data_IF_162656629216
#
_entry.id   IF_162656629216
#
_cell.length_a   1.000
_cell.length_b   1.000
_cell.length_c   1.000
_cell.angle_alpha   90.00
_cell.angle_beta   90.00
_cell.angle_gamma   90.00
#
_symmetry.space_group_name_H-M   'P 1'
#
loop_
_entity.id
_entity.type
_entity.pdbx_description
1 polymer ?
#
# COMPACT_ATOMS: atom_id res chain seq x y z
N UNK A 1 -19.58 30.48 -23.77
CA UNK A 1 -18.54 29.98 -24.77
C UNK A 1 -16.98 30.11 -23.66
N UNK A 2 -16.92 30.65 -22.36
CA UNK A 2 -16.18 30.83 -21.81
C UNK A 2 -15.40 29.63 -20.69
N UNK A 3 -16.62 28.68 -20.73
CA UNK A 3 -16.19 27.10 -19.61
C UNK A 3 -15.49 25.91 -20.77
N UNK A 4 -16.09 26.14 -21.99
CA UNK A 4 -15.22 25.05 -22.87
C UNK A 4 -13.70 24.78 -22.96
N UNK A 5 -12.65 26.58 -22.59
CA UNK A 5 -11.42 26.80 -22.80
C UNK A 5 -10.72 26.33 -21.78
N UNK A 6 -11.67 26.53 -20.61
CA UNK A 6 -11.13 25.61 -19.33
C UNK A 6 -10.84 24.43 -19.14
N UNK A 7 -11.90 23.63 -19.61
CA UNK A 7 -11.85 22.44 -19.67
C UNK A 7 -10.73 21.45 -20.72
N UNK A 8 -10.00 22.72 -22.04
CA UNK A 8 -8.63 22.31 -22.98
C UNK A 8 -7.56 22.25 -21.99
N UNK A 9 -7.49 22.84 -21.22
CA UNK A 9 -6.25 23.23 -20.24
C UNK A 9 -6.03 22.24 -18.79
N UNK A 10 -6.87 21.24 -19.11
CA UNK A 10 -6.73 20.41 -18.32
C UNK A 10 -6.24 18.40 -18.92
N UNK A 11 -6.33 18.91 -20.11
CA UNK A 11 -5.38 18.19 -21.32
C UNK A 11 -4.15 17.82 -21.68
N UNK A 12 -3.23 18.99 -21.59
CA UNK A 12 -2.42 19.25 -21.67
C UNK A 12 -1.48 18.29 -20.77
N UNK A 13 -0.35 17.14 -21.23
CA UNK A 13 0.10 16.77 -20.24
C UNK A 13 1.19 17.94 -19.87
N UNK A 14 1.66 17.67 -17.98
CA UNK A 14 2.01 18.38 -17.79
C UNK A 14 3.54 18.79 -18.01
N UNK A 15 3.78 19.90 -18.84
CA UNK A 15 5.32 20.04 -19.40
C UNK A 15 6.37 20.30 -17.65
N UNK A 16 6.57 18.91 -17.22
CA UNK A 16 7.59 19.34 -16.69
C UNK A 16 8.99 20.10 -16.90
N UNK A 17 8.57 21.26 -16.38
CA UNK A 17 9.79 21.70 -16.35
C UNK A 17 11.38 21.17 -15.50
N UNK A 18 11.44 20.26 -16.70
CA UNK A 18 12.66 19.25 -15.57
C UNK A 18 13.34 20.85 -14.65
N UNK A 19 13.05 21.00 -13.59
CA UNK A 19 14.12 21.76 -12.91
C UNK A 19 15.46 20.52 -12.41
N UNK A 20 16.25 20.99 -13.37
CA UNK A 20 17.85 20.27 -13.01
C UNK A 20 17.82 20.28 -11.56
N UNK A 21 17.06 19.55 -10.77
CA UNK A 21 17.49 19.03 -9.39
C UNK A 21 19.12 18.21 -9.86
N UNK A 22 19.54 18.44 -9.45
CA UNK A 22 21.31 17.71 -8.78
C UNK A 22 20.80 16.80 -8.17
N UNK A 23 20.49 15.59 -9.09
CA UNK A 23 20.83 14.55 -8.00
C UNK A 23 22.13 13.99 -8.12
N UNK A 24 22.53 14.82 -6.71
CA UNK A 24 23.37 14.27 -6.07
C UNK A 24 23.32 12.91 -5.74
N UNK A 25 24.03 12.17 -5.42
CA UNK A 25 24.04 10.80 -5.63
C UNK A 25 22.88 11.42 -3.56
N UNK A 26 22.43 10.40 -3.65
CA UNK A 26 21.40 10.01 -2.45
C UNK A 26 22.01 9.74 -1.45
N UNK A 27 22.66 9.99 -0.09
CA UNK A 27 23.41 9.83 0.76
C UNK A 27 22.38 8.19 1.78
N UNK A 28 22.56 7.57 0.82
CA UNK A 28 21.93 6.05 1.41
C UNK A 28 23.18 5.79 2.48
N UNK A 29 22.77 4.46 3.58
CA UNK A 29 24.23 4.30 3.53
C UNK A 29 24.69 2.69 2.56
N UNK A 30 25.63 3.38 1.96
CA UNK A 30 26.24 3.08 0.69
C UNK A 30 27.11 2.11 2.02
N UNK A 31 27.40 0.32 1.84
CA UNK A 31 28.45 -0.29 1.95
C UNK A 31 29.46 -0.36 1.04
N UNK A 32 30.72 0.01 1.35
CA UNK A 32 31.81 -0.48 0.01
C UNK A 32 31.85 -1.86 0.27
N UNK A 33 30.40 -2.82 -0.17
CA UNK A 33 30.35 -3.55 -1.17
C UNK A 33 31.25 -4.26 -1.77
N UNK A 34 32.14 -5.11 -1.93
CA UNK A 34 32.90 -5.32 -3.63
C UNK A 34 34.41 -5.13 -2.86
N UNK A 35 34.87 -4.69 -1.46
CA UNK A 35 35.99 -4.05 -1.65
C UNK A 35 37.17 -5.05 -0.30
N UNK A 36 38.11 -5.46 -0.99
CA UNK A 36 39.17 -6.85 -0.41
C UNK A 36 39.09 -6.02 0.99
N UNK A 37 38.72 -6.60 2.22
CA UNK A 37 38.82 -5.75 3.47
C UNK A 37 41.02 -6.06 3.56
N UNK A 38 41.02 -5.21 4.33
CA UNK A 38 42.93 -5.07 4.58
C UNK A 38 43.16 -6.53 4.96
N UNK A 39 44.37 -7.05 5.02
CA UNK A 39 44.85 -7.97 5.38
C UNK A 39 44.59 -7.16 7.07
N UNK A 40 44.55 -9.03 7.99
CA UNK A 40 44.23 -8.70 9.49
C UNK A 40 45.75 -8.79 10.50
N UNK A 41 46.41 -7.61 10.11
CA UNK A 41 47.65 -7.41 10.35
C UNK A 41 47.13 -6.23 11.58
N UNK A 42 47.58 -6.76 12.75
CA UNK A 42 48.03 -5.29 14.23
C UNK A 42 48.19 -3.90 13.72
N UNK A 43 47.15 -3.07 13.85
CA UNK A 43 46.79 -1.64 13.02
C UNK A 43 47.54 -0.71 14.42
N UNK A 44 48.60 0.16 14.74
CA UNK A 44 48.73 0.86 15.44
C UNK A 44 47.53 1.45 15.72
N UNK A 45 46.95 2.14 16.94
CA UNK A 45 45.69 3.44 17.11
C UNK A 45 46.13 4.41 16.19
N UNK A 46 44.71 4.83 15.59
CA UNK A 46 45.62 6.49 14.60
C UNK A 46 45.41 7.62 15.68
N UNK A 47 46.21 8.60 14.97
CA UNK A 47 46.86 9.10 15.82
C UNK A 47 45.79 10.40 16.20
N UNK A 48 45.06 10.39 15.78
CA UNK A 48 44.00 11.49 15.95
C UNK A 48 42.79 11.06 17.07
N UNK A 49 43.20 9.85 17.84
CA UNK A 49 42.68 9.08 18.66
C UNK A 49 43.08 9.45 20.34
N UNK A 50 42.27 10.30 20.70
CA UNK A 50 42.34 10.90 21.69
C UNK A 50 42.01 10.95 23.37
N UNK A 51 41.10 9.74 23.26
CA UNK A 51 40.68 8.79 24.13
C UNK A 51 39.97 7.78 23.83
N UNK A 52 39.11 7.03 24.87
CA UNK A 52 38.44 5.72 24.45
C UNK A 52 37.06 5.81 25.69
N UNK A 53 35.98 4.97 25.25
CA UNK A 53 34.55 5.02 26.21
C UNK A 53 34.75 3.42 26.10
N UNK A 54 35.11 2.54 27.25
CA UNK A 54 34.79 0.94 26.99
C UNK A 54 33.30 0.60 27.84
N UNK A 55 32.71 -0.17 27.17
CA UNK A 55 31.41 -0.83 27.75
C UNK A 55 31.78 -2.24 27.40
N UNK A 56 31.36 -3.11 27.96
CA UNK A 56 31.09 -4.57 28.42
C UNK A 56 31.75 -5.71 26.90
N UNK A 57 31.44 -4.92 25.55
CA UNK A 57 31.09 -5.26 24.34
C UNK A 57 31.87 -4.68 23.29
N UNK A 58 32.08 -3.70 23.76
CA UNK A 58 32.62 -2.70 22.97
C UNK A 58 33.70 -2.09 23.31
N UNK A 59 34.38 -1.54 22.15
CA UNK A 59 35.67 -0.47 22.98
C UNK A 59 35.53 0.88 21.87
N UNK A 60 35.38 1.82 22.19
CA UNK A 60 34.98 3.31 21.34
C UNK A 60 36.32 4.49 21.12
N UNK A 61 36.70 4.38 20.33
CA UNK A 61 37.41 5.11 20.00
C UNK A 61 37.33 6.69 19.51
N UNK A 62 37.58 7.37 19.96
CA UNK A 62 37.17 9.03 19.85
C UNK A 62 38.35 10.05 19.23
N UNK A 63 38.23 11.26 18.65
CA UNK A 63 38.44 11.87 18.31
C UNK A 63 37.89 13.15 19.07
N UNK A 64 39.04 14.19 19.58
CA UNK A 64 38.58 15.45 19.92
C UNK A 64 37.30 16.02 19.89
N UNK A 65 37.15 15.60 18.80
CA UNK A 65 35.86 16.63 18.22
C UNK A 65 34.40 15.37 18.51
N UNK A 66 34.81 14.66 18.29
CA UNK A 66 33.49 12.96 18.47
C UNK A 66 32.99 12.50 19.94
N UNK A 67 34.11 13.59 21.38
CA UNK A 67 33.91 12.68 22.64
C UNK A 67 33.13 12.72 22.89
N UNK A 68 31.90 13.31 22.93
CA UNK A 68 30.77 13.50 23.31
C UNK A 68 29.69 12.89 22.82
N UNK A 69 29.90 12.60 21.37
CA UNK A 69 28.99 11.10 20.47
C UNK A 69 29.52 10.11 20.81
N UNK A 70 30.57 9.70 21.48
CA UNK A 70 31.55 8.42 21.74
C UNK A 70 30.61 8.12 23.42
N UNK A 71 30.61 9.07 23.72
CA UNK A 71 30.06 8.39 25.58
C UNK A 71 28.39 8.51 25.28
N UNK A 72 27.93 9.54 24.19
CA UNK A 72 26.34 9.39 24.12
C UNK A 72 26.04 7.73 23.38
N UNK A 73 27.08 6.95 22.40
CA UNK A 73 27.21 6.79 21.85
C UNK A 73 27.28 5.16 22.90
N UNK A 74 27.91 5.03 23.45
CA UNK A 74 28.85 4.27 24.70
C UNK A 74 27.29 3.96 25.60
N UNK A 75 26.40 4.72 25.86
CA UNK A 75 24.94 4.66 26.90
C UNK A 75 24.43 3.87 26.24
N UNK A 76 23.55 3.53 24.90
CA UNK A 76 22.76 2.79 24.08
C UNK A 76 23.39 1.60 23.38
N UNK A 77 24.81 1.59 22.92
CA UNK A 77 25.00 0.54 22.08
C UNK A 77 25.05 -1.02 22.58
N UNK A 78 25.00 -1.06 23.97
CA UNK A 78 25.21 -2.28 24.09
C UNK A 78 23.28 -3.14 24.17
N UNK A 79 22.29 -2.22 24.33
CA UNK A 79 20.46 -2.40 24.02
C UNK A 79 20.70 -3.05 22.71
N UNK A 80 21.73 -2.32 21.59
CA UNK A 80 21.39 -2.40 19.99
C UNK A 80 21.99 -3.64 20.00
N UNK A 81 23.53 -4.12 20.53
CA UNK A 81 23.74 -5.79 20.33
C UNK A 81 22.77 -6.94 21.09
N UNK A 82 22.29 -6.51 22.00
CA UNK A 82 21.08 -7.21 22.40
C UNK A 82 19.79 -7.41 21.70
N UNK A 83 19.65 -6.40 20.66
CA UNK A 83 18.48 -6.53 20.03
C UNK A 83 19.18 -7.34 19.05
N UNK A 84 20.26 -7.60 17.96
CA UNK A 84 20.69 -8.84 17.39
C UNK A 84 20.20 -9.99 17.85
N UNK A 85 21.51 -10.25 19.01
CA UNK A 85 21.17 -11.18 19.89
C UNK A 85 19.81 -12.11 19.98
N UNK A 86 18.86 -11.11 20.15
CA UNK A 86 17.26 -11.85 20.25
C UNK A 86 16.51 -11.87 18.98
N UNK A 87 17.40 -11.60 18.07
CA UNK A 87 17.00 -11.50 16.18
C UNK A 87 17.72 -13.14 16.04
N UNK A 88 19.10 -12.95 15.95
CA UNK A 88 19.72 -14.34 15.83
C UNK A 88 19.84 -15.31 16.54
N UNK A 89 19.84 -15.55 18.22
CA UNK A 89 19.25 -16.05 18.75
C UNK A 89 20.66 -16.44 19.30
N UNK A 90 22.22 -15.83 18.51
CA UNK A 90 23.50 -16.60 19.37
C UNK A 90 24.32 -14.61 19.28
N UNK A 91 25.00 -14.42 20.57
CA UNK A 91 25.80 -13.64 20.86
C UNK A 91 27.19 -13.86 19.78
N UNK A 92 28.18 -13.13 19.23
CA UNK A 92 29.28 -13.04 18.18
C UNK A 92 30.03 -12.45 19.43
N UNK A 93 32.21 -13.53 19.43
CA UNK A 93 32.75 -13.69 20.21
C UNK A 93 33.39 -11.85 20.29
N UNK A 94 34.27 -11.85 21.45
CA UNK A 94 34.86 -10.71 21.37
C UNK A 94 34.14 -9.16 21.63
N UNK A 95 35.34 -8.53 21.58
CA UNK A 95 35.16 -6.60 21.65
C UNK A 95 34.83 -6.48 20.11
N UNK A 96 33.27 -5.43 19.96
CA UNK A 96 33.92 -4.74 18.65
C UNK A 96 34.60 -3.24 19.12
N UNK A 97 35.44 -2.97 18.03
CA UNK A 97 35.92 -1.68 17.79
C UNK A 97 34.98 -0.41 17.17
N UNK A 98 34.73 0.31 17.75
CA UNK A 98 34.10 1.62 17.29
C UNK A 98 35.05 2.89 17.05
N UNK A 99 35.19 3.50 15.94
CA UNK A 99 36.47 4.60 15.60
C UNK A 99 35.26 5.75 15.22
N UNK A 100 35.14 7.14 15.95
CA UNK A 100 33.98 7.74 15.93
C UNK A 100 35.23 8.98 15.64
N UNK A 101 35.13 9.66 14.66
CA UNK A 101 35.64 10.79 13.93
C UNK A 101 34.59 11.86 13.58
N UNK A 102 34.90 13.92 13.27
CA UNK A 102 33.82 14.54 13.30
C UNK A 102 34.06 14.97 11.58
N UNK A 103 33.63 14.57 11.00
CA UNK A 103 33.62 14.97 9.31
C UNK A 103 34.54 14.08 8.71
N UNK A 104 34.44 14.33 7.28
CA UNK A 104 35.29 13.64 6.09
C UNK A 104 36.44 13.48 6.17
N UNK A 105 37.18 14.58 6.95
CA UNK A 105 38.93 14.20 7.34
C UNK A 105 39.08 13.42 8.38
N UNK A 106 38.40 13.64 9.62
CA UNK A 106 38.30 12.54 10.64
C UNK A 106 38.24 10.96 9.98
N UNK A 107 37.02 10.81 9.31
CA UNK A 107 36.83 9.53 9.37
C UNK A 107 37.52 8.76 8.39
N UNK A 108 38.02 9.68 7.43
CA UNK A 108 38.72 8.84 6.70
C UNK A 108 40.07 8.70 7.02
N UNK A 109 40.84 9.13 8.20
CA UNK A 109 41.89 9.38 8.89
C UNK A 109 42.09 8.16 9.77
N UNK A 110 40.96 7.55 10.36
CA UNK A 110 39.92 6.74 11.19
C UNK A 110 40.45 5.30 10.73
N UNK A 111 40.26 5.12 9.20
CA UNK A 111 40.35 3.79 8.41
C UNK A 111 41.68 2.95 8.98
N UNK A 112 41.32 1.92 8.60
CA UNK A 112 42.29 0.77 8.08
C UNK A 112 43.20 1.37 6.96
N UNK A 113 44.54 0.90 6.94
CA UNK A 113 45.77 1.10 6.13
C UNK A 113 45.09 0.60 4.40
N UNK A 114 44.58 1.13 3.79
CA UNK A 114 44.46 0.04 2.21
C UNK A 114 42.65 -0.08 2.34
N UNK A 115 41.95 0.02 3.13
CA UNK A 115 40.84 0.20 3.33
C UNK A 115 39.68 1.75 3.51
N UNK A 116 40.35 2.54 2.33
CA UNK A 116 39.95 3.42 2.43
C UNK A 116 38.25 3.90 2.45
N UNK A 117 37.79 5.09 3.49
CA UNK A 117 36.00 4.92 2.75
C UNK A 117 35.89 5.57 1.62
N UNK A 118 35.01 4.70 0.66
CA UNK A 118 34.09 5.71 -0.71
C UNK A 118 33.76 6.88 -0.19
N UNK A 119 33.70 7.82 -0.90
CA UNK A 119 33.81 9.30 -0.32
C UNK A 119 32.53 9.41 -0.28
N UNK A 120 31.65 8.84 -0.45
CA UNK A 120 30.06 9.03 -0.17
C UNK A 120 29.42 8.30 1.23
N UNK A 121 30.44 7.03 1.57
CA UNK A 121 30.58 6.52 3.13
C UNK A 121 30.32 7.20 4.13
N UNK A 122 29.02 6.97 4.92
CA UNK A 122 29.21 8.11 6.29
C UNK A 122 29.42 6.72 7.11
N UNK A 123 29.50 5.63 7.11
CA UNK A 123 29.62 4.57 7.88
C UNK A 123 30.82 3.63 6.84
N UNK A 124 31.17 2.67 7.80
CA UNK A 124 31.95 1.70 7.17
C UNK A 124 32.86 0.33 8.31
N UNK A 125 31.68 -0.61 7.92
CA UNK A 125 32.78 -1.99 8.81
C UNK A 125 33.29 -2.55 7.96
N UNK A 126 34.43 -3.02 9.05
CA UNK A 126 35.37 -3.94 9.05
C UNK A 126 35.01 -5.83 9.35
N UNK A 127 34.14 -6.56 8.98
CA UNK A 127 33.36 -7.16 9.52
C UNK A 127 34.44 -8.03 10.14
N UNK A 128 35.59 -8.91 9.65
CA UNK A 128 36.99 -9.21 10.00
C UNK A 128 37.52 -8.70 11.08
N UNK A 129 38.02 -7.74 11.47
CA UNK A 129 38.03 -6.94 12.49
C UNK A 129 37.67 -6.28 13.43
N UNK A 130 35.93 -6.78 13.47
CA UNK A 130 35.64 -6.33 14.16
C UNK A 130 36.01 -4.72 14.43
N UNK A 131 35.65 -3.95 13.34
CA UNK A 131 35.80 -2.41 13.46
C UNK A 131 34.36 -1.92 13.05
N UNK A 132 34.43 -1.08 13.23
CA UNK A 132 33.04 0.41 12.58
C UNK A 132 33.44 1.49 12.58
N UNK A 133 33.02 1.86 11.69
CA UNK A 133 33.98 3.85 11.50
C UNK A 133 32.58 4.04 11.01
N UNK A 134 32.15 5.57 12.17
CA UNK A 134 31.50 6.28 12.25
C UNK A 134 31.60 7.89 12.28
N UNK A 135 30.99 8.58 11.34
CA UNK A 135 30.84 10.20 11.69
C UNK A 135 29.95 10.60 12.64
N UNK A 136 30.59 11.23 13.23
CA UNK A 136 29.89 11.62 14.91
C UNK A 136 28.89 12.48 14.58
N UNK A 137 28.72 13.43 13.03
CA UNK A 137 27.83 14.57 12.59
C UNK A 137 26.82 13.70 11.92
N UNK A 138 26.59 12.36 12.20
CA UNK A 138 25.19 11.22 11.63
C UNK A 138 24.66 10.83 13.10
N UNK A 139 25.57 10.10 13.87
CA UNK A 139 25.26 9.89 14.89
C UNK A 139 24.21 10.39 15.99
N UNK A 140 24.07 12.16 15.68
CA UNK A 140 23.25 12.45 16.57
C UNK A 140 21.58 12.20 16.35
N UNK A 141 21.80 11.83 15.36
CA UNK A 141 20.11 11.97 14.48
C UNK A 141 19.32 9.97 14.05
N UNK A 142 17.99 10.34 14.25
CA UNK A 142 18.12 8.77 13.59
C UNK A 142 18.85 8.33 12.42
N UNK A 143 19.28 9.04 11.45
CA UNK A 143 20.17 8.44 10.55
C UNK A 143 21.14 7.97 11.23
N UNK A 144 22.11 8.11 12.00
CA UNK A 144 23.00 7.64 12.58
C UNK A 144 22.81 6.33 13.16
N UNK A 145 21.45 6.14 14.18
CA UNK A 145 21.22 4.90 14.61
C UNK A 145 20.58 3.98 13.46
N UNK A 146 19.98 4.35 11.99
CA UNK A 146 19.92 3.14 11.37
C UNK A 146 21.10 2.87 11.04
N UNK A 147 22.09 3.55 10.42
CA UNK A 147 23.57 3.25 9.76
C UNK A 147 24.03 2.34 10.89
N UNK A 148 24.39 2.36 12.03
CA UNK A 148 25.74 2.25 12.73
C UNK A 148 24.46 0.34 13.05
N UNK A 149 23.44 0.39 13.04
CA UNK A 149 22.11 -1.21 13.29
C UNK A 149 22.90 -1.86 12.04
N UNK A 150 22.96 -0.68 10.83
CA UNK A 150 23.29 -1.78 9.45
C UNK A 150 24.47 -2.30 9.40
N UNK A 151 25.65 -1.10 9.89
CA UNK A 151 27.03 -1.68 9.71
C UNK A 151 27.25 -2.50 10.87
N UNK A 152 26.34 -2.69 12.18
CA UNK A 152 26.89 -3.61 13.23
C UNK A 152 26.36 -5.10 13.02
N UNK A 153 25.40 -5.04 12.17
CA UNK A 153 25.07 -6.40 10.93
C UNK A 153 25.89 -6.94 10.55
N UNK A 154 26.49 -6.33 9.25
CA UNK A 154 27.85 -6.88 8.93
C UNK A 154 28.90 -7.27 10.02
N UNK A 155 29.48 -6.61 11.08
CA UNK A 155 30.48 -7.00 12.00
C UNK A 155 29.45 -8.55 12.54
N UNK A 156 28.31 -8.41 12.94
CA UNK A 156 28.25 -9.70 13.70
C UNK A 156 27.72 -11.14 12.62
N UNK A 157 27.66 -10.82 11.46
CA UNK A 157 27.31 -12.14 10.47
C UNK A 157 29.01 -12.25 10.42
N UNK A 158 29.88 -11.28 9.70
CA UNK A 158 30.76 -11.71 9.42
C UNK A 158 31.97 -12.67 10.81
N UNK A 159 31.71 -11.91 12.11
CA UNK A 159 32.18 -13.10 13.17
C UNK A 159 31.34 -14.06 13.67
N UNK A 160 30.28 -14.35 13.10
CA UNK A 160 29.49 -15.84 13.48
C UNK A 160 29.78 -16.75 12.00
N UNK A 161 30.23 -16.44 10.90
CA UNK A 161 30.33 -17.41 10.34
C UNK A 161 31.33 -16.63 8.74
N UNK A 162 32.03 -17.27 7.75
CA UNK A 162 32.59 -17.15 7.06
C UNK A 162 31.78 -16.43 6.05
N UNK A 163 31.01 -16.96 5.34
CA UNK A 163 30.29 -16.59 4.57
C UNK A 163 28.55 -16.61 4.27
N UNK A 164 27.77 -15.90 3.80
CA UNK A 164 26.21 -15.76 4.00
C UNK A 164 25.99 -15.20 2.90
N UNK A 165 24.22 -15.75 2.45
CA UNK A 165 24.06 -14.97 1.20
C UNK A 165 23.84 -13.97 1.21
N UNK A 166 24.10 -13.10 0.53
CA UNK A 166 24.16 -11.64 0.38
C UNK A 166 22.56 -11.16 0.47
N UNK A 167 21.19 -11.41 -0.31
CA UNK A 167 20.03 -11.40 0.47
C UNK A 167 19.82 -11.23 2.05
N UNK A 168 20.36 -12.06 2.98
CA UNK A 168 20.60 -12.32 4.09
C UNK A 168 21.41 -11.44 5.18
N UNK A 169 22.27 -11.13 4.50
CA UNK A 169 22.97 -9.25 4.92
C UNK A 169 22.37 -8.64 5.08
N UNK A 170 22.27 -8.24 4.07
CA UNK A 170 21.75 -6.91 3.66
C UNK A 170 20.00 -7.18 4.27
N UNK A 171 19.11 -7.89 4.00
CA UNK A 171 18.14 -8.12 4.53
C UNK A 171 18.30 -8.15 6.04
N UNK A 172 19.23 -8.98 6.53
CA UNK A 172 19.06 -8.77 8.13
C UNK A 172 19.37 -7.27 8.87
N UNK A 173 20.20 -6.90 8.04
CA UNK A 173 20.86 -5.33 8.38
C UNK A 173 19.72 -4.09 8.48
N UNK A 174 18.88 -3.85 6.86
CA UNK A 174 17.80 -3.58 6.78
C UNK A 174 16.40 -3.92 7.91
N UNK A 175 16.46 -5.40 8.08
CA UNK A 175 15.16 -5.32 9.42
C UNK A 175 15.45 -4.79 10.49
N UNK A 176 16.71 -5.27 10.82
CA UNK A 176 17.33 -4.17 12.30
C UNK A 176 17.70 -3.06 12.18
N UNK A 177 17.62 -2.36 11.06
CA UNK A 177 17.48 -0.77 11.48
C UNK A 177 16.05 -0.39 11.70
N UNK A 178 14.92 -0.83 11.31
CA UNK A 178 13.60 -1.03 11.70
C UNK A 178 12.98 -0.11 10.68
N UNK A 179 13.58 0.03 9.42
CA UNK A 179 12.83 0.11 8.05
C UNK A 179 12.14 -0.77 7.40
N UNK A 180 12.06 -1.72 7.62
CA UNK A 180 10.87 -2.78 7.29
C UNK A 180 9.74 -2.04 6.93
N UNK A 181 9.66 -0.89 8.04
CA UNK A 181 7.84 -0.40 8.19
C UNK A 181 8.03 0.83 7.41
N UNK A 182 9.20 1.04 6.89
CA UNK A 182 9.55 2.63 5.74
C UNK A 182 8.46 2.61 4.62
N UNK A 183 7.79 3.50 4.29
CA UNK A 183 7.24 3.78 3.14
C UNK A 183 7.90 3.59 1.71
N UNK A 184 8.82 3.48 1.90
CA UNK A 184 9.67 3.17 1.03
C UNK A 184 9.98 1.63 0.27
N UNK A 185 10.07 0.72 1.52
CA UNK A 185 10.11 -0.51 1.61
C UNK A 185 8.65 -1.60 1.00
N UNK A 186 7.86 -0.56 1.70
CA UNK A 186 6.24 -0.82 1.50
C UNK A 186 5.87 -0.54 -0.29
N UNK A 187 6.43 0.35 -0.88
CA UNK A 187 6.48 1.43 -2.22
C UNK A 187 6.62 0.43 -2.83
N UNK A 188 8.14 -0.60 -2.45
CA UNK A 188 9.12 -1.37 -3.40
C UNK A 188 8.49 -2.97 -3.34
N UNK A 189 7.84 -3.18 -2.24
CA UNK A 189 7.50 -4.66 -2.50
C UNK A 189 5.68 -4.57 -2.70
N UNK A 190 5.13 -3.04 -2.77
CA UNK A 190 3.77 -3.23 -3.49
C UNK A 190 4.01 -3.32 -5.27
N UNK A 191 5.28 -2.63 -5.57
CA UNK A 191 5.87 -2.76 -6.95
C UNK A 191 6.14 -3.75 -7.68
N UNK A 192 7.05 -4.52 -6.71
CA UNK A 192 7.47 -5.92 -6.84
C UNK A 192 6.38 -6.93 -7.33
N UNK A 193 5.44 -6.58 -6.33
CA UNK A 193 4.14 -7.36 -6.19
C UNK A 193 3.18 -7.35 -7.62
N UNK A 194 2.85 -6.06 -7.65
CA UNK A 194 1.98 -5.45 -8.98
C UNK A 194 2.65 -5.76 -10.45
N UNK A 195 4.38 -6.05 -10.18
CA UNK A 195 4.47 -6.21 -11.91
C UNK A 195 5.32 -7.41 -12.03
N UNK A 196 4.84 -8.29 -10.93
CA UNK A 196 5.54 -9.68 -11.04
C UNK A 196 6.55 -9.41 -10.68
N UNK A 197 7.58 -8.65 -10.21
CA UNK A 197 9.46 -8.72 -9.95
C UNK A 197 9.57 -9.20 -8.39
N UNK A 198 9.19 -9.72 -7.96
CA UNK A 198 9.68 -10.67 -6.71
C UNK A 198 10.81 -11.74 -6.84
N UNK A 199 12.12 -11.32 -6.55
CA UNK A 199 13.73 -12.29 -6.89
C UNK A 199 13.44 -13.71 -6.50
N UNK A 200 13.97 -14.38 -7.11
CA UNK A 200 14.50 -15.64 -6.07
C UNK A 200 15.60 -15.62 -5.45
N UNK A 201 15.18 -16.24 -4.07
CA UNK A 201 16.87 -16.16 -3.02
C UNK A 201 17.71 -16.33 -3.56
N UNK A 202 17.67 -17.62 -4.23
CA UNK A 202 18.75 -17.73 -4.85
C UNK A 202 19.41 -17.46 -5.46
N UNK A 203 18.75 -16.15 -6.42
CA UNK A 203 19.49 -15.39 -7.40
C UNK A 203 20.01 -14.15 -6.71
N UNK A 204 19.92 -14.01 -5.32
CA UNK A 204 20.11 -12.96 -4.42
C UNK A 204 21.46 -12.92 -3.92
N UNK A 205 21.42 -14.61 -3.72
CA UNK A 205 22.22 -15.15 -2.63
C UNK A 205 24.33 -14.51 -2.84
N UNK A 206 24.46 -14.17 -4.33
CA UNK A 206 25.93 -13.77 -4.88
C UNK A 206 25.57 -12.93 -5.92
N UNK A 207 24.80 -12.39 -6.71
CA UNK A 207 24.54 -11.48 -7.92
C UNK A 207 23.48 -10.25 -7.04
N UNK A 208 23.46 -9.25 -7.47
CA UNK A 208 22.78 -8.33 -7.23
C UNK A 208 21.94 -7.36 -8.67
N UNK A 209 20.75 -6.62 -8.69
CA UNK A 209 20.05 -6.31 -9.37
C UNK A 209 21.18 -4.81 -10.13
N UNK A 210 21.34 -4.39 -11.06
CA UNK A 210 21.77 -2.99 -11.76
C UNK A 210 20.63 -1.91 -11.44
N UNK A 211 19.85 -1.71 -11.70
CA UNK A 211 18.87 -1.22 -11.90
C UNK A 211 18.44 -0.50 -10.56
N UNK A 212 18.46 0.68 -9.78
CA UNK A 212 18.01 1.32 -8.91
C UNK A 212 16.93 0.76 -7.96
N UNK A 213 15.72 0.73 -8.91
CA UNK A 213 14.70 0.20 -9.04
C UNK A 213 14.58 -1.00 -8.33
N UNK A 214 15.16 -1.96 -8.79
CA UNK A 214 15.84 -3.29 -8.77
C UNK A 214 16.04 -3.80 -7.15
N UNK A 215 16.92 -2.83 -7.12
CA UNK A 215 17.95 -2.79 -6.11
C UNK A 215 17.34 -2.44 -4.64
N UNK A 216 16.27 -1.18 -4.92
CA UNK A 216 15.42 -1.04 -3.81
C UNK A 216 14.30 -2.30 -3.40
N UNK A 217 13.90 -3.18 -4.34
CA UNK A 217 13.03 -4.17 -4.57
C UNK A 217 13.74 -5.27 -4.10
N UNK A 218 15.31 -5.59 -3.87
CA UNK A 218 15.96 -6.58 -3.46
C UNK A 218 16.23 -6.33 -2.17
N UNK A 219 16.79 -5.27 -1.47
CA UNK A 219 16.63 -4.89 -0.31
C UNK A 219 15.31 -4.93 0.78
N UNK A 220 14.25 -4.44 0.05
CA UNK A 220 13.13 -4.29 0.99
C UNK A 220 12.81 -6.00 0.90
N UNK A 221 12.98 -6.68 -0.36
CA UNK A 221 12.18 -8.26 -0.20
C UNK A 221 13.35 -9.00 0.63
N UNK A 222 14.39 -8.47 1.30
CA UNK A 222 15.55 -9.32 2.10
C UNK A 222 15.34 -9.24 3.41
N UNK A 223 14.91 -8.45 3.81
CA UNK A 223 14.43 -7.64 4.53
C UNK A 223 12.81 -8.14 5.25
N UNK A 224 12.05 -8.27 4.58
CA UNK A 224 10.39 -8.60 4.64
C UNK A 224 10.67 -10.47 4.90
N UNK A 225 11.73 -10.97 4.32
CA UNK A 225 11.82 -12.41 4.18
C UNK A 225 12.64 -13.20 5.23
N UNK A 226 13.73 -11.71 6.05
CA UNK A 226 14.45 -12.13 7.03
C UNK A 226 13.60 -11.73 8.29
N UNK A 227 12.87 -11.13 8.38
CA UNK A 227 11.51 -10.68 9.35
C UNK A 227 10.79 -11.91 9.73
N UNK A 228 10.29 -12.00 8.21
CA UNK A 228 9.71 -13.12 8.34
C UNK A 228 9.84 -14.38 9.03
N UNK A 229 10.96 -14.80 8.58
CA UNK A 229 11.97 -16.13 9.18
C UNK A 229 11.89 -15.86 10.52
N UNK A 230 12.85 -14.93 11.28
CA UNK A 230 13.00 -14.43 12.51
C UNK A 230 11.45 -14.66 13.78
N UNK A 231 10.42 -14.21 12.61
CA UNK A 231 9.12 -14.27 13.17
C UNK A 231 9.05 -15.78 13.26
N UNK A 232 9.19 -16.78 12.68
CA UNK A 232 8.43 -17.58 12.30
C UNK A 232 9.16 -18.77 13.25
N UNK A 233 10.19 -18.64 13.24
CA UNK A 233 11.38 -19.91 13.76
C UNK A 233 11.81 -19.43 15.26
N UNK A 234 11.45 -17.96 15.43
CA UNK A 234 12.44 -17.23 17.04
C UNK A 234 13.66 -17.63 16.72
N UNK A 235 14.31 -16.87 18.18
CA UNK A 235 15.63 -16.65 18.12
C UNK A 235 15.99 -18.36 18.42
N UNK A 236 15.65 -19.26 18.67
CA UNK A 236 15.87 -20.72 18.77
C UNK A 236 16.42 -21.28 17.37
N UNK A 237 15.44 -21.30 16.24
CA UNK A 237 15.54 -21.69 15.02
C UNK A 237 16.86 -20.84 14.11
N UNK A 238 16.87 -19.40 14.62
CA UNK A 238 17.66 -18.43 14.02
C UNK A 238 19.26 -18.40 14.01
N UNK A 239 19.12 -19.39 15.86
CA UNK A 239 20.40 -19.27 16.15
C UNK A 239 20.57 -20.93 16.01
N UNK A 240 20.22 -21.84 15.67
CA UNK A 240 20.56 -23.14 15.21
C UNK A 240 21.24 -22.43 13.17
N UNK A 241 20.36 -21.74 12.53
CA UNK A 241 21.03 -21.59 11.44
C UNK A 241 22.50 -20.97 11.26
N UNK A 242 22.33 -20.03 12.42
CA UNK A 242 24.08 -19.86 12.91
C UNK A 242 24.84 -21.01 12.91
N UNK A 243 24.70 -21.57 14.20
CA UNK A 243 25.58 -22.53 14.15
C UNK A 243 25.86 -23.55 12.94
N UNK A 244 24.61 -23.23 12.25
CA UNK A 244 24.95 -24.54 10.87
C UNK A 244 25.33 -23.94 9.94
N UNK A 245 25.83 -22.61 9.57
CA UNK A 245 26.24 -22.10 9.16
C UNK A 245 27.61 -21.97 9.37
N UNK A 246 27.90 -21.31 10.64
CA UNK A 246 29.38 -21.69 10.94
C UNK A 246 30.40 -22.91 11.10
N UNK A 247 29.55 -23.88 10.18
CA UNK A 247 30.22 -25.07 10.33
C UNK A 247 30.80 -25.41 8.65
N UNK A 248 30.71 -23.79 8.31
CA UNK A 248 31.43 -23.83 6.60
C UNK A 248 30.83 -24.83 5.57
N UNK A 249 29.44 -25.11 6.11
CA UNK A 249 28.59 -26.24 5.10
C UNK A 249 27.66 -25.01 3.54
N UNK A 250 27.09 -25.17 2.52
CA UNK A 250 26.48 -24.65 1.82
C UNK A 250 25.13 -24.09 2.12
N UNK A 251 25.07 -22.95 2.30
CA UNK A 251 23.63 -21.90 3.34
C UNK A 251 22.62 -23.09 2.75
N UNK A 252 22.41 -23.51 1.75
CA UNK A 252 21.09 -24.14 1.51
C UNK A 252 20.99 -25.26 2.41
N UNK A 253 21.96 -25.92 3.12
CA UNK A 253 22.28 -27.06 3.56
C UNK A 253 22.30 -27.13 5.15
N UNK A 254 22.96 -25.81 5.18
CA UNK A 254 22.36 -25.06 6.88
C UNK A 254 21.30 -24.58 7.14
N UNK A 255 20.55 -24.05 6.54
CA UNK A 255 19.00 -23.51 6.13
C UNK A 255 18.36 -24.95 6.72
N UNK A 256 18.06 -26.22 5.60
CA UNK A 256 17.84 -27.63 5.45
C UNK A 256 17.71 -27.70 6.52
N UNK A 257 19.01 -28.16 7.68
CA UNK A 257 19.54 -28.59 8.79
C UNK A 257 18.73 -27.48 9.95
N UNK A 258 18.68 -26.44 9.81
CA UNK A 258 17.89 -25.62 11.00
C UNK A 258 16.68 -25.15 11.03
N UNK A 259 16.03 -25.24 10.05
CA UNK A 259 14.59 -25.42 9.86
C UNK A 259 13.72 -26.16 9.43
N UNK A 260 14.24 -27.46 8.95
CA UNK A 260 13.97 -28.74 8.61
C UNK A 260 12.77 -28.39 7.34
N UNK A 261 13.25 -27.52 6.48
CA UNK A 261 12.35 -27.43 4.89
C UNK A 261 13.64 -26.71 4.12
N UNK A 262 13.74 -26.34 3.15
CA UNK A 262 14.24 -25.77 1.96
C UNK A 262 14.03 -24.26 1.64
N UNK A 263 15.09 -23.80 1.69
CA UNK A 263 15.23 -22.49 1.25
C UNK A 263 14.00 -21.84 0.10
N UNK A 264 13.70 -22.78 -1.09
CA UNK A 264 12.39 -22.38 -1.85
C UNK A 264 11.17 -22.92 -1.49
N UNK A 265 10.85 -23.44 -0.18
CA UNK A 265 9.69 -24.00 0.16
C UNK A 265 9.47 -22.64 0.90
N UNK A 266 10.10 -23.08 1.62
CA UNK A 266 9.87 -21.09 2.79
C UNK A 266 9.91 -19.69 2.10
N UNK A 267 10.68 -19.70 1.02
CA UNK A 267 10.07 -18.24 -0.04
C UNK A 267 8.92 -18.76 -0.62
N UNK A 268 8.54 -19.88 -0.94
CA UNK A 268 7.01 -20.17 -1.67
C UNK A 268 6.10 -20.01 -0.40
N UNK A 269 6.00 -19.84 0.62
CA UNK A 269 5.07 -20.22 1.38
C UNK A 269 4.96 -17.90 1.75
N UNK A 270 5.77 -18.28 2.21
CA UNK A 270 5.95 -16.04 1.78
C UNK A 270 5.68 -15.79 1.04
N UNK A 271 5.56 -16.19 -0.13
CA UNK A 271 5.21 -15.01 -1.25
C UNK A 271 3.84 -15.17 -1.38
N UNK A 272 3.20 -16.29 -0.85
CA UNK A 272 1.55 -16.39 -0.69
C UNK A 272 1.11 -15.52 -0.49
N UNK A 273 1.92 -15.37 0.75
CA UNK A 273 0.85 -14.05 1.63
C UNK A 273 1.53 -12.71 1.32
N UNK A 274 2.17 -12.27 -0.02
CA UNK A 274 2.97 -10.89 -0.34
C UNK A 274 1.00 -9.94 -1.09
N UNK A 275 0.42 -11.03 -1.90
CA UNK A 275 -0.15 -10.06 -2.41
C UNK A 275 -1.84 -9.91 -1.84
N UNK A 276 -1.82 -10.35 -0.64
CA UNK A 276 -2.70 -10.29 0.74
C UNK A 276 -2.07 -8.31 1.28
N UNK A 277 -1.01 -8.94 1.37
CA UNK A 277 -0.32 -7.70 2.61
C UNK A 277 -0.16 -6.61 1.62
N UNK A 278 0.54 -6.88 0.29
CA UNK A 278 1.29 -5.58 -0.37
C UNK A 278 0.19 -5.37 -1.63
N UNK A 279 -0.99 -6.21 -2.36
CA UNK A 279 -1.65 -6.24 -3.06
C UNK A 279 -3.17 -5.81 -3.34
N UNK A 280 -3.51 -5.39 -1.87
CA UNK A 280 -4.46 -4.87 -1.60
C UNK A 280 -4.72 -3.11 -2.06
N UNK A 281 -4.24 -2.34 -3.17
CA UNK A 281 -3.93 -0.46 -3.26
C UNK A 281 -4.49 -0.88 -4.58
N UNK A 282 -4.51 -2.31 -5.59
CA UNK A 282 -5.18 -1.79 -6.94
C UNK A 282 -6.92 -1.76 -6.79
N UNK A 283 -7.29 -2.13 -5.44
CA UNK A 283 -9.00 -1.99 -5.55
C UNK A 283 -9.50 -0.75 -5.62
N UNK A 284 -8.08 0.37 -4.85
CA UNK A 284 -8.60 1.76 -4.24
C UNK A 284 -7.93 2.83 -5.39
N UNK A 285 -6.91 2.00 -6.52
CA UNK A 285 -6.02 2.70 -7.71
C UNK A 285 -6.45 2.20 -9.12
N UNK A 286 -7.31 1.26 -8.97
CA UNK A 286 -8.06 0.98 -10.08
C UNK A 286 -8.72 2.45 -10.51
N UNK A 287 -8.38 2.63 -11.65
CA UNK A 287 -8.75 4.50 -12.52
C UNK A 287 -10.68 3.75 -13.00
N UNK A 288 -10.37 2.65 -13.80
CA UNK A 288 -11.96 1.59 -14.09
C UNK A 288 -12.73 1.36 -12.84
N UNK A 289 -12.39 1.17 -11.90
CA UNK A 289 -13.07 0.81 -10.59
C UNK A 289 -14.10 1.98 -10.12
N UNK A 290 -12.86 3.60 -9.67
CA UNK A 290 -13.68 4.75 -9.60
C UNK A 290 -14.73 5.07 -10.52
N UNK A 291 -14.00 5.34 -11.69
CA UNK A 291 -14.78 5.19 -13.20
C UNK A 291 -16.24 4.19 -13.11
N UNK A 292 -15.86 2.89 -12.73
CA UNK A 292 -17.48 2.66 -12.57
C UNK A 292 -18.39 2.43 -11.32
N UNK A 293 -17.94 3.26 -10.27
CA UNK A 293 -18.84 3.66 -9.36
C UNK A 293 -19.13 4.68 -9.34
N UNK A 294 -18.59 6.02 -10.18
CA UNK A 294 -19.40 6.94 -10.61
C UNK A 294 -20.48 6.84 -11.41
N UNK A 295 -20.37 6.00 -12.36
CA UNK A 295 -20.87 5.68 -13.25
C UNK A 295 -22.37 4.81 -12.52
N UNK A 296 -22.14 3.81 -12.12
CA UNK A 296 -23.37 3.50 -11.05
C UNK A 296 -23.94 4.40 -10.00
N UNK A 297 -23.30 5.54 -9.33
CA UNK A 297 -23.70 6.40 -8.53
C UNK A 297 -24.66 7.40 -9.72
N UNK A 298 -23.96 7.62 -10.73
CA UNK A 298 -24.54 8.78 -11.55
C UNK A 298 -25.86 8.01 -12.44
N UNK A 299 -25.94 6.70 -12.24
CA UNK A 299 -27.02 5.90 -12.57
C UNK A 299 -28.24 6.19 -12.16
N UNK A 300 -27.96 5.52 -11.09
CA UNK A 300 -28.93 5.25 -9.58
C UNK A 300 -29.16 7.00 -9.06
N UNK A 301 -28.51 7.91 -9.24
CA UNK A 301 -28.73 9.34 -8.89
C UNK A 301 -29.85 9.89 -10.30
N UNK A 302 -29.74 9.35 -11.47
CA UNK A 302 -30.75 9.64 -12.54
C UNK A 302 -31.91 8.72 -12.70
N UNK A 303 -31.79 7.45 -11.98
CA UNK A 303 -32.94 6.81 -12.12
C UNK A 303 -33.85 7.04 -11.01
N UNK A 304 -33.08 8.29 -9.52
CA UNK A 304 -34.05 8.21 -8.50
C UNK A 304 -34.94 9.64 -8.91
N UNK A 305 -33.78 10.86 -9.71
CA UNK A 305 -34.52 12.00 -10.10
C UNK A 305 -35.66 11.63 -11.64
N UNK A 306 -35.39 10.53 -11.99
CA UNK A 306 -36.06 10.61 -13.25
C UNK A 306 -37.48 10.26 -12.59
N UNK A 307 -37.68 8.75 -11.40
CA UNK A 307 -38.65 8.70 -10.83
C UNK A 307 -39.07 10.17 -10.08
N UNK A 308 -38.63 10.71 -9.14
CA UNK A 308 -39.03 11.75 -8.51
C UNK A 308 -39.92 12.64 -9.32
N UNK A 309 -39.50 13.16 -10.90
CA UNK A 309 -39.61 14.00 -11.47
C UNK A 309 -41.08 13.18 -12.19
N UNK A 310 -41.25 12.05 -12.42
CA UNK A 310 -42.66 11.27 -12.84
C UNK A 310 -43.69 11.55 -11.82
N UNK A 311 -43.27 11.63 -10.93
CA UNK A 311 -44.50 11.26 -9.07
C UNK A 311 -44.85 12.49 -9.37
N UNK A 312 -44.14 13.82 -9.53
CA UNK A 312 -44.35 15.21 -9.12
C UNK A 312 -44.81 15.45 -10.59
N UNK A 313 -44.80 15.24 -11.74
CA UNK A 313 -46.22 15.12 -12.77
C UNK A 313 -47.37 15.12 -12.61
N UNK A 314 -46.86 13.43 -12.13
CA UNK A 314 -48.47 12.45 -11.88
C UNK A 314 -49.34 13.67 -10.97
N UNK A 315 -48.71 14.06 -10.08
CA UNK A 315 -49.16 14.92 -8.29
C UNK A 315 -49.81 16.04 -9.28
N UNK A 316 -49.46 16.96 -10.38
CA UNK A 316 -49.41 18.12 -10.85
C UNK A 316 -51.08 18.08 -11.50
N UNK A 317 -50.56 16.88 -12.72
CA UNK A 317 -51.69 16.36 -12.81
C UNK A 317 -53.16 15.97 -12.62
N UNK A 318 -53.36 15.18 -11.82
CA UNK A 318 -53.61 15.04 -10.63
C UNK A 318 -54.88 16.36 -9.86
N UNK A 319 -53.79 17.33 -9.44
CA UNK A 319 -54.25 18.70 -8.88
C UNK A 319 -55.00 19.88 -10.05
N UNK A 320 -54.43 19.38 -11.23
CA UNK A 320 -55.20 20.68 -12.40
C UNK A 320 -56.32 19.47 -12.61
N UNK A 321 -56.72 18.67 -12.80
CA UNK A 321 -58.12 17.59 -12.96
C UNK A 321 -59.22 17.86 -11.59
N UNK A 322 -58.09 18.53 -10.33
CA UNK A 322 -59.46 18.40 -9.42
C UNK A 322 -59.75 19.68 -9.52
N UNK A 323 -58.87 20.79 -9.95
CA UNK A 323 -58.96 22.50 -10.19
C UNK A 323 -60.14 22.37 -11.20
N UNK A 324 -59.94 21.76 -12.56
CA UNK A 324 -60.99 21.41 -13.77
C UNK A 324 -62.18 21.30 -12.84
N UNK A 325 -62.36 19.80 -12.07
CA UNK A 325 -63.47 19.77 -11.68
C UNK A 325 -64.53 20.66 -10.65
N UNK A 326 -63.39 21.13 -9.46
CA UNK A 326 -64.05 22.17 -8.90
C UNK A 326 -64.63 23.93 -9.69
N UNK A 327 -64.33 23.87 -11.08
CA UNK A 327 -64.10 25.27 -11.82
C UNK A 327 -65.74 24.75 -12.53
N UNK A 328 -66.27 23.18 -12.82
CA UNK A 328 -66.92 22.73 -13.25
C UNK A 328 -68.23 22.66 -12.57
N UNK A 329 -67.93 22.93 -11.03
CA UNK A 329 -69.19 22.21 -10.35
C UNK A 329 -69.71 23.68 -9.66
N UNK A 330 -68.79 24.75 -9.59
CA UNK A 330 -68.60 25.90 -9.73
C UNK A 330 -69.69 26.74 -10.43
N UNK A 331 -69.24 26.65 -11.79
CA UNK A 331 -70.11 26.90 -12.93
C UNK A 331 -71.17 26.93 -13.30
N UNK A 332 -71.76 25.23 -12.68
CA UNK A 332 -73.03 24.76 -12.65
C UNK A 332 -74.01 25.24 -11.69
N UNK A 333 -73.15 25.66 -10.37
CA UNK A 333 -74.02 25.80 -9.27
C UNK A 333 -74.09 27.62 -9.82
N UNK A 334 -73.37 28.39 -10.13
CA UNK A 334 -73.51 29.55 -10.68
C UNK A 334 -75.06 29.74 -12.04
N UNK A 335 -74.58 28.64 -13.01
CA UNK A 335 -75.85 28.51 -13.69
C UNK A 335 -77.44 28.13 -13.21
N UNK A 336 -77.19 27.70 -12.36
CA UNK A 336 -78.52 27.00 -11.05
C UNK A 336 -79.14 28.27 -10.06
N UNK A 337 -78.17 29.10 -9.75
CA UNK A 337 -78.72 30.09 -9.46
C UNK A 337 -79.65 31.06 -10.53
N UNK A 338 -78.52 30.96 -11.67
CA UNK A 338 -79.25 32.01 -12.61
C UNK A 338 -80.87 31.32 -13.10
N UNK A 339 -80.80 30.15 -13.22
CA UNK A 339 -81.70 29.30 -13.56
C UNK A 339 -83.13 29.70 -12.39
N UNK A 340 -82.22 29.81 -11.00
CA UNK A 340 -83.58 29.85 -9.90
C UNK A 340 -84.25 31.62 -9.79
N UNK A 341 -83.63 32.32 -10.13
CA UNK A 341 -83.71 33.57 -10.93
C UNK A 341 -84.27 34.16 -11.60
N UNK A 342 -84.51 33.14 -12.83
CA UNK A 342 -85.30 33.76 -13.89
C UNK A 342 -86.57 32.93 -13.56
N UNK A 343 -87.25 32.06 -12.56
CA UNK A 343 -88.42 31.70 -12.12
C UNK A 343 -89.52 32.16 -11.18
N UNK A 344 -89.84 32.87 -11.56
CA UNK A 344 -91.15 34.16 -10.72
C UNK A 344 -91.52 32.77 -9.80
N UNK A 345 -92.03 33.99 -8.43
CA UNK A 345 -92.98 33.33 -7.28
C UNK A 345 -94.16 33.83 -7.44
N UNK A 346 -94.71 32.97 -8.17
CA UNK A 346 -96.41 32.35 -7.16
C UNK A 346 -97.09 31.42 -7.59
N UNK A 347 -97.89 30.34 -7.29
CA UNK A 347 -98.78 29.93 -6.70
C UNK A 347 -98.92 28.48 -7.24
N UNK A 348 -98.33 27.47 -6.01
CA UNK A 348 -98.70 26.83 -5.68
C UNK A 348 -100.39 26.55 -5.75
N UNK A 349 -101.24 25.61 -6.12
CA UNK A 349 -102.38 24.85 -5.86
C UNK A 349 -102.98 23.92 -5.95
N UNK A 350 -102.54 22.80 -5.87
CA UNK A 350 -103.83 21.36 -5.57
C UNK A 350 -103.89 20.47 -6.89
N UNK A 351 -104.07 19.28 -6.31
CA UNK A 351 -104.16 18.28 -7.51
C UNK A 351 -105.05 17.89 -8.35
N UNK A 352 -104.76 16.53 -9.47
CA UNK A 352 -105.54 16.17 -10.00
C UNK A 352 -105.25 15.23 -11.07
N UNK A 353 -104.97 13.84 -10.13
CA UNK A 353 -104.54 12.68 -11.04
C UNK A 353 -105.94 12.26 -12.29
N UNK A 354 -105.19 10.86 -13.16
CA UNK A 354 -104.57 10.94 -14.03
C UNK A 354 -105.07 10.66 -14.98
N UNK A 355 -104.60 11.16 -16.54
CA UNK A 355 -104.98 11.35 -17.62
C UNK A 355 -104.07 10.29 -18.55
N UNK A 356 -104.30 9.02 -18.79
CA UNK A 356 -103.90 7.95 -19.59
C UNK A 356 -103.32 8.21 -21.07
N UNK A 357 -102.51 8.41 -21.71
CA UNK A 357 -101.99 8.93 -22.91
C UNK A 357 -100.85 7.65 -23.56
N UNK A 358 -101.98 7.22 -24.10
CA UNK A 358 -101.44 5.78 -25.17
C UNK A 358 -100.22 5.90 -25.77
N UNK A 359 -99.54 5.16 -25.72
CA UNK A 359 -98.37 4.97 -26.60
C UNK A 359 -98.55 4.09 -27.76
N UNK A 360 -98.12 4.68 -28.99
CA UNK A 360 -98.46 3.71 -30.23
C UNK A 360 -97.02 3.09 -30.61
N UNK A 361 -97.45 1.55 -30.25
CA UNK A 361 -96.45 0.12 -30.34
C UNK A 361 -95.89 0.71 -31.88
N UNK A 362 -95.10 0.85 -32.61
CA UNK A 362 -94.42 -0.24 -33.64
C UNK A 362 -93.14 -0.58 -33.50
N UNK A 363 -93.01 -1.72 -33.68
CA UNK A 363 -92.53 -3.18 -34.43
C UNK A 363 -90.95 -3.05 -34.68
N UNK A 364 -90.93 -3.93 -33.51
CA UNK A 364 -89.25 -5.08 -34.24
C UNK A 364 -89.75 -6.15 -34.67
N UNK A 365 -88.56 -6.84 -35.72
CA UNK A 365 -88.27 -7.88 -34.87
C UNK A 365 -86.91 -8.14 -35.47
N UNK A 366 -86.12 -8.94 -35.37
CA UNK A 366 -85.16 -9.58 -36.09
C UNK A 366 -83.71 -10.17 -35.62
N UNK A 367 -84.03 -10.65 -34.17
CA UNK A 367 -82.65 -11.72 -33.52
C UNK A 367 -82.83 -12.92 -34.34
N UNK A 368 -81.26 -12.74 -35.03
CA UNK A 368 -80.56 -14.36 -35.47
C UNK A 368 -78.95 -14.62 -34.80
N UNK A 369 -79.42 -15.07 -33.49
CA UNK A 369 -78.35 -15.97 -33.30
C UNK A 369 -77.39 -16.57 -33.98
N UNK A 370 -76.38 -17.23 -33.98
CA UNK A 370 -75.38 -18.59 -33.92
C UNK A 370 -74.15 -17.86 -33.82
N UNK A 371 -73.53 -18.56 -32.47
CA UNK A 371 -72.64 -19.69 -32.62
C UNK A 371 -71.53 -20.34 -33.70
N UNK A 372 -70.63 -21.29 -32.76
CA UNK A 372 -69.82 -21.53 -33.34
C UNK A 372 -68.73 -21.02 -34.15
N UNK A 373 -67.45 -21.46 -33.42
CA UNK A 373 -66.78 -22.35 -32.51
C UNK A 373 -64.71 -22.11 -32.90
N UNK A 374 -64.16 -22.62 -31.92
CA UNK A 374 -62.79 -23.04 -31.95
C UNK A 374 -61.98 -23.47 -33.31
N UNK A 375 -60.80 -22.54 -33.09
CA UNK A 375 -59.41 -23.40 -33.86
C UNK A 375 -58.30 -22.57 -32.95
N UNK A 376 -56.97 -22.96 -32.44
CA UNK A 376 -55.99 -22.57 -31.79
C UNK A 376 -55.31 -23.52 -33.27
N UNK A 377 -54.01 -23.65 -33.68
CA UNK A 377 -52.84 -24.07 -33.26
C UNK A 377 -51.57 -23.10 -32.63
N UNK A 378 -50.97 -23.72 -31.91
CA UNK A 378 -49.47 -23.16 -31.28
C UNK A 378 -48.98 -24.28 -32.35
N UNK A 379 -47.94 -24.04 -33.39
CA UNK A 379 -46.37 -24.12 -32.77
C UNK A 379 -45.36 -23.14 -33.13
N UNK A 380 -44.15 -23.23 -32.82
CA UNK A 380 -43.22 -23.84 -31.42
C UNK A 380 -41.79 -23.52 -31.59
N UNK A 381 -40.92 -23.53 -30.47
CA UNK A 381 -39.32 -23.27 -30.80
C UNK A 381 -39.28 -24.12 -30.86
N UNK A 382 -37.88 -24.94 -31.52
CA UNK A 382 -36.91 -24.82 -30.64
C UNK A 382 -35.06 -23.99 -31.25
N UNK A 383 -34.07 -23.64 -30.58
CA UNK A 383 -33.45 -24.30 -29.69
C UNK A 383 -32.43 -25.41 -30.73
N UNK A 384 -31.23 -25.48 -30.48
CA UNK A 384 -30.01 -25.06 -29.81
C UNK A 384 -28.54 -25.20 -30.86
N UNK A 385 -28.02 -24.49 -31.17
CA UNK A 385 -26.67 -24.82 -31.03
C UNK A 385 -25.25 -23.66 -30.58
#
# INVERSE_FOLDING_TARGET
MRHLLLLLLLLLPPRVWAQEEVVGPRLEAGHAQGHVEPALVPTAPPRLVVGAVDTPRFHILYTARSQESARQLASGIESIRDAFVSVLGRDWPGTTEVRVGMGREEFEALALPGGEPPGWAVALAYPSHRIILLNAQTLAGPEGQVTLRHELAHVALGQLAPSWPRWFQEGLAQHLTGENLSMTHYAALFSAVAQEKVFRFEHLAEEWPDLPSDVEIAYAQSAAFVAWLASHYGPEGMGRLVDEVATGQPFEQAFGKAFHTSLWVEEQAWREGLAARYGWLPLTTSTSLLWLLIIVLSAGAYLRLRAIKEQRLIEMDAREAAEEAAMREALEAELAQQRAALVPPDLASTPSAPETLEIPEWYEPGNERDEDEDTAPRPAKPTVH
#
